data_IF_271731623732
#
_entry.id   IF_271731623732
#
_cell.length_a   1.000
_cell.length_b   1.000
_cell.length_c   1.000
_cell.angle_alpha   90.00
_cell.angle_beta   90.00
_cell.angle_gamma   90.00
#
_symmetry.space_group_name_H-M   'P 1'
#
loop_
_entity.id
_entity.type
_entity.pdbx_description
1 polymer ?
#
# COMPACT_ATOMS: atom_id res chain seq x y z
N UNK A 1 34.22 39.66 -10.52
CA UNK A 1 32.96 40.26 -10.45
C UNK A 1 31.38 39.12 -10.83
N UNK A 2 31.97 38.61 -11.84
CA UNK A 2 30.97 37.83 -12.48
C UNK A 2 31.35 36.13 -11.86
N UNK A 3 32.26 35.58 -11.84
CA UNK A 3 32.65 34.11 -10.85
C UNK A 3 32.50 34.63 -9.49
N UNK A 4 32.09 35.62 -9.02
CA UNK A 4 30.61 35.47 -7.13
C UNK A 4 29.99 35.23 -7.48
N UNK A 5 29.18 35.89 -8.93
CA UNK A 5 27.79 36.12 -8.97
C UNK A 5 27.71 34.61 -9.07
N UNK A 6 27.50 33.73 -10.14
CA UNK A 6 28.02 32.32 -11.08
C UNK A 6 27.91 31.56 -9.57
N UNK A 7 29.13 31.39 -8.58
CA UNK A 7 29.06 30.84 -7.32
C UNK A 7 27.87 30.81 -6.23
N UNK A 8 27.69 31.88 -6.24
CA UNK A 8 26.23 32.54 -5.06
C UNK A 8 25.22 31.78 -5.87
N UNK A 9 25.01 31.72 -7.46
CA UNK A 9 23.38 31.58 -8.22
C UNK A 9 23.45 29.72 -7.80
N UNK A 10 24.70 29.53 -8.62
CA UNK A 10 25.03 27.70 -8.26
C UNK A 10 24.59 27.31 -6.97
N UNK A 11 25.11 27.84 -5.64
CA UNK A 11 24.76 27.79 -4.22
C UNK A 11 23.33 28.05 -4.37
N UNK A 12 22.86 29.05 -4.53
CA UNK A 12 20.82 29.15 -4.67
C UNK A 12 20.48 27.96 -5.17
N UNK A 13 20.93 27.50 -6.20
CA UNK A 13 20.22 26.54 -7.04
C UNK A 13 20.18 25.08 -6.68
N UNK A 14 21.64 24.93 -5.73
CA UNK A 14 21.18 23.71 -5.10
C UNK A 14 20.62 23.62 -3.66
N UNK A 15 20.36 24.89 -3.32
CA UNK A 15 19.78 24.97 -1.75
C UNK A 15 18.03 24.90 -2.37
N UNK A 16 17.90 25.17 -3.51
CA UNK A 16 16.56 25.05 -4.00
C UNK A 16 16.32 23.59 -4.41
N UNK A 17 16.99 22.78 -5.31
CA UNK A 17 17.05 21.35 -5.54
C UNK A 17 17.37 20.53 -4.16
N UNK A 18 17.86 20.93 -2.85
CA UNK A 18 17.53 19.78 -1.73
C UNK A 18 16.28 20.37 -1.38
N UNK A 19 15.60 21.65 -1.17
CA UNK A 19 14.74 21.60 -0.89
C UNK A 19 13.55 20.35 -1.44
N UNK A 20 14.05 20.93 -2.61
CA UNK A 20 12.82 20.04 -3.88
C UNK A 20 13.27 18.63 -3.55
N UNK A 21 14.09 17.82 -2.94
CA UNK A 21 14.74 16.99 -2.94
C UNK A 21 13.67 16.00 -1.66
N UNK A 22 13.80 17.14 -0.65
CA UNK A 22 13.35 16.91 0.69
C UNK A 22 11.84 16.68 1.13
N UNK A 23 10.95 17.92 0.26
CA UNK A 23 9.87 17.87 0.26
C UNK A 23 9.05 16.89 -0.69
N UNK A 24 9.54 16.02 -2.08
CA UNK A 24 9.62 14.99 -2.55
C UNK A 24 9.76 13.79 -1.53
N UNK A 25 10.43 13.90 -0.80
CA UNK A 25 10.84 12.63 0.64
C UNK A 25 9.98 12.74 1.41
N UNK A 26 9.41 13.60 2.11
CA UNK A 26 8.49 14.23 2.59
C UNK A 26 7.17 13.56 2.48
N UNK A 27 6.75 14.12 1.03
CA UNK A 27 5.34 13.50 -0.44
C UNK A 27 5.25 12.21 0.00
N UNK A 28 6.18 11.43 -0.54
CA UNK A 28 6.39 9.96 -0.83
C UNK A 28 6.46 9.24 0.57
N UNK A 29 6.61 10.04 1.45
CA UNK A 29 6.99 9.53 2.69
C UNK A 29 5.62 9.59 3.72
N UNK A 30 4.90 10.57 3.41
CA UNK A 30 3.13 10.59 3.93
C UNK A 30 2.67 9.70 2.83
N UNK A 31 3.01 9.62 1.61
CA UNK A 31 1.80 8.39 1.05
C UNK A 31 2.19 7.16 1.02
N UNK A 32 3.63 6.63 1.48
CA UNK A 32 3.36 5.50 2.06
C UNK A 32 2.78 4.91 3.66
N UNK A 33 3.01 6.40 4.22
CA UNK A 33 2.34 6.23 5.80
C UNK A 33 0.67 6.48 5.55
N UNK A 34 0.00 6.91 4.95
CA UNK A 34 -1.21 6.68 4.06
C UNK A 34 -1.46 5.28 4.11
N UNK A 35 -0.61 4.72 2.92
CA UNK A 35 -1.29 3.22 2.77
C UNK A 35 -0.88 2.19 3.55
N UNK A 36 0.12 2.77 4.32
CA UNK A 36 0.06 1.47 5.91
C UNK A 36 -1.30 1.72 6.40
N UNK A 37 -1.40 2.36 6.74
CA UNK A 37 -3.28 3.15 7.74
C UNK A 37 -4.07 1.88 7.15
N UNK A 38 -4.45 3.07 6.06
CA UNK A 38 -5.39 1.98 5.27
C UNK A 38 -5.27 0.57 5.10
N UNK A 39 -4.36 -0.10 4.63
CA UNK A 39 -3.77 -1.49 4.83
C UNK A 39 -4.43 -2.10 6.02
N UNK A 40 -4.22 -1.82 6.88
CA UNK A 40 -3.77 -2.09 8.57
C UNK A 40 -5.86 -2.32 8.42
N UNK A 41 -6.35 -0.68 8.73
CA UNK A 41 -7.79 -0.68 8.22
C UNK A 41 -8.71 -1.33 7.80
N UNK A 42 -8.43 -1.83 6.07
CA UNK A 42 -8.68 -2.72 5.41
C UNK A 42 -8.98 -4.08 6.08
N UNK A 43 -7.60 -4.83 6.26
CA UNK A 43 -7.90 -5.88 7.25
C UNK A 43 -8.27 -6.11 8.54
N UNK A 44 -8.69 -4.91 9.27
CA UNK A 44 -9.71 -4.63 10.53
C UNK A 44 -11.07 -5.18 10.32
N UNK A 45 -11.13 -4.94 8.53
CA UNK A 45 -12.84 -4.63 8.60
C UNK A 45 -12.81 -5.98 7.69
N UNK A 46 -11.78 -6.87 6.89
CA UNK A 46 -12.02 -8.28 6.64
C UNK A 46 -12.17 -9.21 7.82
N UNK A 47 -11.27 -8.53 8.85
CA UNK A 47 -11.43 -9.57 9.94
C UNK A 47 -12.73 -9.21 10.61
N UNK A 48 -13.46 -8.46 10.75
CA UNK A 48 -14.75 -7.89 11.07
C UNK A 48 -15.85 -8.55 10.47
N UNK A 49 -15.79 -8.64 9.29
CA UNK A 49 -16.72 -9.47 8.63
C UNK A 49 -16.69 -10.96 8.18
N UNK A 50 -15.79 -11.45 8.96
CA UNK A 50 -15.46 -12.64 8.95
C UNK A 50 -14.71 -13.30 7.55
N UNK A 51 -14.68 -12.85 6.75
CA UNK A 51 -14.42 -12.97 5.26
C UNK A 51 -13.69 -14.73 5.17
N UNK A 52 -12.53 -14.51 6.09
CA UNK A 52 -11.73 -15.71 6.57
C UNK A 52 -13.04 -16.85 7.05
N UNK A 53 -13.39 -16.81 7.66
CA UNK A 53 -14.48 -17.80 7.69
C UNK A 53 -15.46 -18.79 6.86
N UNK A 54 -15.47 -16.99 5.99
CA UNK A 54 -16.89 -17.72 4.60
C UNK A 54 -15.89 -18.55 3.87
N UNK A 55 -14.46 -18.13 3.33
CA UNK A 55 -13.59 -18.52 2.47
C UNK A 55 -13.52 -20.61 3.11
N UNK A 56 -12.77 -20.66 4.88
CA UNK A 56 -13.09 -21.95 5.11
C UNK A 56 -13.88 -22.90 4.72
N UNK A 57 -15.56 -21.97 5.14
CA UNK A 57 -16.27 -22.57 5.08
C UNK A 57 -16.94 -23.05 3.64
N UNK A 58 -16.55 -22.17 1.98
CA UNK A 58 -16.62 -22.59 1.16
C UNK A 58 -15.47 -23.72 0.58
N UNK A 59 -13.93 -23.88 0.94
CA UNK A 59 -13.24 -24.34 1.18
C UNK A 59 -13.55 -26.16 1.45
N UNK A 60 -14.45 -26.22 2.68
CA UNK A 60 -14.69 -27.41 3.42
C UNK A 60 -15.56 -28.16 2.69
N UNK A 61 -16.39 -27.41 1.94
CA UNK A 61 -17.21 -28.04 0.93
C UNK A 61 -16.55 -28.74 -0.36
N UNK A 62 -15.52 -28.40 -0.95
CA UNK A 62 -14.91 -28.68 -1.93
C UNK A 62 -14.12 -30.32 -1.78
N UNK A 63 -14.45 -31.19 -3.02
CA UNK A 63 -13.60 -31.96 -3.10
C UNK A 63 -12.02 -32.14 -1.89
N UNK A 64 -11.46 -32.99 -1.86
CA UNK A 64 -10.47 -32.92 -0.42
C UNK A 64 -8.66 -32.85 -1.50
N UNK A 65 -9.15 -33.38 -2.84
CA UNK A 65 -8.01 -33.37 -4.06
C UNK A 65 -8.00 -31.39 -4.65
N UNK A 66 -9.48 -30.77 -4.55
CA UNK A 66 -9.21 -29.43 -4.81
C UNK A 66 -8.80 -28.23 -3.99
N UNK A 67 -8.76 -28.86 -2.51
CA UNK A 67 -8.69 -28.40 -1.31
C UNK A 67 -6.95 -28.42 -1.07
N UNK A 68 -6.74 -29.74 -1.31
CA UNK A 68 -4.85 -29.61 -1.37
C UNK A 68 -4.08 -28.94 -2.69
N UNK A 69 -4.93 -28.82 -3.79
CA UNK A 69 -4.34 -28.32 -4.64
C UNK A 69 -4.39 -26.98 -4.39
N UNK A 70 -5.69 -26.11 -4.13
CA UNK A 70 -5.63 -24.93 -3.75
C UNK A 70 -4.95 -24.04 -2.26
N UNK A 71 -4.33 -25.25 -1.51
CA UNK A 71 -3.68 -25.01 -0.35
C UNK A 71 -1.98 -24.92 -0.96
N UNK A 72 -1.70 -25.95 -1.96
CA UNK A 72 -0.56 -25.95 -2.84
C UNK A 72 -0.42 -24.31 -3.28
N UNK A 73 -1.26 -23.67 -4.23
CA UNK A 73 -1.39 -22.45 -4.86
C UNK A 73 -1.91 -21.49 -3.58
N UNK A 74 -1.69 -21.40 -2.61
CA UNK A 74 -1.94 -20.51 -1.81
C UNK A 74 -3.03 -19.61 -2.15
N UNK A 75 -4.16 -19.87 -2.53
CA UNK A 75 -5.40 -19.45 -3.47
C UNK A 75 -6.36 -18.84 -2.07
N UNK A 76 -6.13 -19.25 -0.73
CA UNK A 76 -6.85 -18.65 0.12
C UNK A 76 -6.46 -17.19 0.78
N UNK A 77 -4.86 -17.51 0.59
CA UNK A 77 -3.93 -16.19 0.64
C UNK A 77 -4.27 -15.39 -0.32
N UNK A 78 -4.12 -15.66 -1.36
CA UNK A 78 -3.95 -14.56 -2.24
C UNK A 78 -5.70 -13.59 -2.32
N UNK A 79 -6.42 -14.82 -2.18
CA UNK A 79 -8.07 -14.16 -2.03
C UNK A 79 -7.80 -13.12 -0.71
N UNK A 80 -7.75 -13.07 0.06
CA UNK A 80 -7.69 -12.78 1.57
C UNK A 80 -6.83 -11.44 0.92
N UNK A 81 -5.45 -11.49 0.51
CA UNK A 81 -4.49 -10.14 -0.16
C UNK A 81 -5.97 -9.04 -0.53
N UNK A 82 -5.92 -9.84 -2.39
CA UNK A 82 -6.90 -9.01 -2.68
C UNK A 82 -8.04 -8.60 -2.42
N UNK A 83 -8.98 -9.08 -1.18
CA UNK A 83 -10.27 -8.44 -0.47
C UNK A 83 -9.49 -7.11 0.01
N UNK A 84 -7.98 -7.57 0.70
CA UNK A 84 -7.93 -6.47 1.55
C UNK A 84 -7.03 -5.39 0.69
N UNK A 85 -6.12 -5.57 -0.41
CA UNK A 85 -6.19 -4.91 -1.54
C UNK A 85 -7.28 -4.20 -1.77
N UNK A 86 -8.27 -4.62 -2.39
CA UNK A 86 -9.83 -4.37 -2.72
C UNK A 86 -10.55 -3.28 -1.25
N UNK A 87 -10.44 -3.21 -0.43
CA UNK A 87 -10.90 -2.35 0.75
C UNK A 87 -10.07 -1.37 0.92
N UNK A 88 -8.72 -1.72 0.91
CA UNK A 88 -8.08 -0.59 1.36
C UNK A 88 -8.16 0.48 -0.25
N UNK A 89 -8.01 0.00 -1.52
CA UNK A 89 -8.52 1.14 -2.40
C UNK A 89 -9.45 1.89 -2.37
N UNK A 90 -10.52 1.15 -1.41
CA UNK A 90 -11.99 2.37 -1.29
C UNK A 90 -12.03 3.00 -0.32
N UNK A 91 -11.03 3.08 0.75
CA UNK A 91 -10.79 3.52 1.56
C UNK A 91 -10.26 5.08 1.17
N UNK A 92 -9.32 4.88 0.11
CA UNK A 92 -8.46 6.06 -0.18
C UNK A 92 -8.95 6.39 -1.47
N UNK A 93 -9.99 5.92 -2.05
CA UNK A 93 -11.26 7.13 -2.50
C UNK A 93 -11.93 8.12 -1.90
N UNK A 94 -12.15 7.99 -0.55
CA UNK A 94 -13.00 8.52 0.19
C UNK A 94 -12.15 10.17 0.91
N UNK A 95 -10.80 9.71 0.37
CA UNK A 95 -9.99 11.00 0.28
C UNK A 95 -9.50 12.05 -0.64
N UNK A 96 -9.66 11.27 -1.66
CA UNK A 96 -9.44 11.84 -3.14
C UNK A 96 -10.80 12.85 -3.49
#
# INVERSE_FOLDING_TARGET
>A
MQELIDFLYAGLVAIFAGIGDLLLYVYFSLMLFLVDIFWKMGQDIIAFYDVMGKIDTLFSNLNPGLVNAFAFFKVKECVHLLATARITRYLFSFIS
#
